data_IF_094368717421
#
_entry.id   IF_094368717421
#
_cell.length_a   1.000
_cell.length_b   1.000
_cell.length_c   1.000
_cell.angle_alpha   90.00
_cell.angle_beta   90.00
_cell.angle_gamma   90.00
#
_symmetry.space_group_name_H-M   'P 1'
#
loop_
_entity.id
_entity.type
_entity.pdbx_description
1 polymer ?
#
# COMPACT_ATOMS: atom_id res chain seq x y z
N UNK A 1 96.51 19.67 44.00
CA UNK A 1 97.81 19.94 43.69
C UNK A 1 99.54 19.97 44.65
N UNK A 2 100.08 19.20 44.69
CA UNK A 2 101.46 19.50 45.70
C UNK A 2 101.68 21.20 45.82
N UNK A 3 101.81 21.84 44.58
CA UNK A 3 102.25 23.14 44.96
C UNK A 3 101.17 24.33 44.57
N UNK A 4 101.42 25.54 45.37
CA UNK A 4 100.37 26.45 45.32
C UNK A 4 101.27 27.70 44.62
N UNK A 5 100.90 28.66 44.04
CA UNK A 5 101.83 30.23 43.54
C UNK A 5 102.14 30.67 44.99
N UNK A 6 101.92 30.42 45.80
CA UNK A 6 102.19 31.21 47.09
C UNK A 6 103.46 29.84 47.77
N UNK A 7 103.31 28.71 47.39
CA UNK A 7 104.29 27.80 48.17
C UNK A 7 105.52 28.19 47.16
N UNK A 8 105.70 28.33 45.53
CA UNK A 8 106.68 29.14 44.73
C UNK A 8 107.27 29.82 45.53
N UNK A 9 106.54 31.27 45.45
CA UNK A 9 107.09 32.30 46.21
C UNK A 9 107.95 32.29 47.42
N UNK A 10 107.71 31.42 47.91
CA UNK A 10 107.95 31.52 49.57
C UNK A 10 109.06 30.45 49.56
N UNK A 11 109.50 29.65 48.58
CA UNK A 11 110.65 28.56 48.44
C UNK A 11 112.11 28.98 48.52
N UNK A 12 112.51 28.33 49.58
CA UNK A 12 113.85 28.73 49.60
C UNK A 12 114.76 27.81 49.71
N UNK A 13 116.16 27.83 48.78
CA UNK A 13 116.52 26.52 48.54
C UNK A 13 118.19 26.93 49.24
N UNK A 14 118.80 25.76 49.59
CA UNK A 14 120.05 25.30 50.42
C UNK A 14 120.85 26.34 49.43
N UNK A 15 121.94 26.69 50.08
CA UNK A 15 123.47 27.32 49.03
C UNK A 15 124.36 26.58 49.41
N UNK A 16 124.90 26.11 48.10
CA UNK A 16 126.05 25.45 47.82
C UNK A 16 127.38 26.57 47.44
N UNK A 17 128.41 25.37 47.11
CA UNK A 17 129.77 26.22 46.24
C UNK A 17 129.75 25.89 44.99
N UNK A 18 129.57 27.34 44.31
CA UNK A 18 128.77 27.33 42.84
C UNK A 18 127.56 26.73 42.29
N UNK A 19 126.72 28.16 43.14
CA UNK A 19 125.28 27.73 42.56
C UNK A 19 124.58 28.75 41.29
N UNK A 20 123.37 28.58 41.00
CA UNK A 20 122.68 29.92 40.45
C UNK A 20 122.62 31.21 41.06
N UNK A 21 122.06 32.17 40.12
CA UNK A 21 121.93 33.50 41.06
C UNK A 21 121.05 33.91 41.81
N UNK A 22 120.73 34.01 43.15
CA UNK A 22 119.47 34.36 43.59
C UNK A 22 118.72 35.07 43.23
N UNK A 23 119.58 36.32 42.63
CA UNK A 23 118.44 37.22 41.99
C UNK A 23 117.57 36.90 40.68
N UNK A 24 118.44 35.85 39.59
CA UNK A 24 117.80 35.76 38.48
C UNK A 24 116.91 34.55 39.16
N UNK A 25 116.95 33.71 40.41
CA UNK A 25 116.32 32.59 40.36
C UNK A 25 115.23 33.30 41.21
N UNK A 26 114.83 34.35 42.09
CA UNK A 26 114.12 34.39 42.63
C UNK A 26 112.79 35.70 41.51
N UNK A 27 113.25 35.90 40.51
CA UNK A 27 112.61 36.71 39.41
C UNK A 27 111.71 35.35 38.32
N UNK A 28 112.20 34.40 38.05
CA UNK A 28 112.10 33.10 37.28
C UNK A 28 110.62 32.64 38.60
N UNK A 29 111.43 32.37 39.95
CA UNK A 29 109.90 31.92 40.44
C UNK A 29 108.96 32.93 40.63
N UNK A 30 109.10 34.07 40.83
CA UNK A 30 108.17 35.01 40.90
C UNK A 30 107.23 34.66 39.19
N UNK A 31 107.79 35.15 38.08
CA UNK A 31 107.05 34.58 37.33
C UNK A 31 106.30 33.17 36.76
N UNK A 32 107.23 32.00 36.93
CA UNK A 32 106.43 30.93 37.03
C UNK A 32 105.46 30.80 38.39
N UNK A 33 105.23 31.28 39.18
CA UNK A 33 103.95 31.92 40.57
C UNK A 33 102.77 32.64 39.81
N UNK A 34 103.16 33.40 38.97
CA UNK A 34 102.01 34.36 38.11
C UNK A 34 101.55 32.59 37.08
N UNK A 35 102.27 32.73 36.13
CA UNK A 35 102.03 31.53 35.13
C UNK A 35 101.09 30.21 36.08
N UNK A 36 101.38 29.27 37.13
CA UNK A 36 100.49 28.99 37.81
C UNK A 36 99.23 29.49 38.58
N UNK A 37 99.29 30.52 38.81
CA UNK A 37 98.45 31.25 38.87
C UNK A 37 96.99 31.16 37.99
N UNK A 38 97.63 31.46 37.18
CA UNK A 38 96.65 31.92 35.46
C UNK A 38 95.84 30.54 35.54
N UNK A 39 96.90 29.32 35.18
CA UNK A 39 96.89 28.10 34.94
C UNK A 39 95.35 27.32 36.02
N UNK A 40 95.63 27.75 37.44
CA UNK A 40 94.98 27.59 38.33
C UNK A 40 93.51 28.49 38.00
N UNK A 41 93.32 29.38 37.46
CA UNK A 41 92.27 29.96 37.41
C UNK A 41 91.79 29.51 36.24
N UNK A 42 92.41 29.34 35.26
CA UNK A 42 91.80 28.79 33.67
C UNK A 42 90.93 27.07 34.11
N UNK A 43 92.37 26.70 35.05
CA UNK A 43 91.59 25.15 34.85
C UNK A 43 90.35 25.27 35.99
N UNK A 44 89.94 26.06 36.78
CA UNK A 44 89.24 26.67 37.65
C UNK A 44 87.62 26.88 37.09
N UNK A 45 87.66 27.64 36.05
CA UNK A 45 86.72 28.06 34.89
C UNK A 45 86.63 26.69 34.25
N UNK A 46 87.52 26.48 33.47
CA UNK A 46 87.50 25.10 32.72
C UNK A 46 86.21 23.80 32.74
N UNK A 47 86.70 23.63 34.44
CA UNK A 47 86.17 22.54 35.34
C UNK A 47 84.10 23.06 35.66
N UNK A 48 84.67 23.95 35.86
CA UNK A 48 82.91 24.89 35.79
C UNK A 48 82.17 24.92 34.67
N UNK A 49 82.49 25.43 33.34
CA UNK A 49 82.32 25.14 32.16
C UNK A 49 81.67 23.77 31.81
N UNK A 50 82.74 22.52 31.90
CA UNK A 50 82.39 21.69 31.93
C UNK A 50 81.56 20.79 33.00
N UNK A 51 81.44 21.23 33.85
CA UNK A 51 80.07 20.60 34.97
C UNK A 51 78.86 21.40 34.63
N UNK A 52 78.92 22.58 34.14
CA UNK A 52 77.87 23.27 33.47
C UNK A 52 77.25 22.55 32.00
N UNK A 53 78.09 22.46 31.05
CA UNK A 53 77.61 21.69 30.24
C UNK A 53 77.29 20.20 30.23
N UNK A 54 77.66 19.62 31.03
CA UNK A 54 77.66 18.20 31.44
C UNK A 54 75.85 18.05 31.82
N UNK A 55 75.40 19.22 32.92
CA UNK A 55 74.62 19.64 33.70
C UNK A 55 73.63 19.71 32.05
N UNK A 56 73.71 20.71 31.49
CA UNK A 56 72.78 20.72 30.46
C UNK A 56 72.26 19.96 29.78
N UNK A 57 73.17 18.66 29.22
CA UNK A 57 73.08 17.52 28.04
C UNK A 57 72.43 16.49 29.41
N UNK A 58 72.46 16.15 30.40
CA UNK A 58 71.47 15.16 31.06
C UNK A 58 70.32 15.73 30.93
N UNK A 59 70.29 17.19 31.37
CA UNK A 59 68.88 17.71 31.07
C UNK A 59 67.87 17.84 29.61
N UNK A 60 68.90 17.56 28.70
CA UNK A 60 68.24 17.58 27.41
C UNK A 60 68.14 15.58 26.87
N UNK A 61 68.96 15.21 27.66
CA UNK A 61 68.92 13.94 27.48
C UNK A 61 67.46 13.35 28.25
N UNK A 62 66.93 13.86 29.53
CA UNK A 62 66.11 13.70 30.08
C UNK A 62 64.68 13.77 29.18
N UNK A 63 64.78 15.44 28.95
CA UNK A 63 63.63 15.81 27.76
C UNK A 63 63.45 14.78 26.66
N UNK A 64 64.82 14.49 26.08
CA UNK A 64 64.86 13.77 24.85
C UNK A 64 63.86 12.52 24.86
N UNK A 65 64.03 11.62 26.47
CA UNK A 65 63.56 10.77 26.94
C UNK A 65 61.89 10.50 26.90
N UNK A 66 61.54 11.70 27.69
CA UNK A 66 60.53 12.21 28.13
C UNK A 66 59.62 12.20 26.99
N UNK A 67 60.05 13.04 26.01
CA UNK A 67 59.75 13.67 24.48
C UNK A 67 59.51 12.04 23.69
N UNK A 68 60.43 10.82 23.76
CA UNK A 68 60.17 9.35 23.19
C UNK A 68 58.98 9.25 23.69
N UNK A 69 58.54 8.79 25.31
CA UNK A 69 57.62 7.93 25.56
C UNK A 69 57.03 8.64 25.77
N UNK A 70 56.38 9.73 25.78
CA UNK A 70 55.19 10.65 24.97
C UNK A 70 54.70 10.17 23.31
N UNK A 71 55.74 10.30 22.65
CA UNK A 71 55.93 9.85 20.99
C UNK A 71 55.51 8.42 21.16
N UNK A 72 55.83 7.71 21.39
CA UNK A 72 55.77 6.34 21.87
C UNK A 72 54.55 5.79 22.23
N UNK A 73 53.84 6.62 23.48
CA UNK A 73 52.24 6.65 24.11
C UNK A 73 50.93 6.72 22.88
N UNK A 74 51.54 8.38 22.37
CA UNK A 74 50.60 8.68 21.11
C UNK A 74 50.51 7.64 19.96
N UNK A 75 51.76 7.06 20.05
CA UNK A 75 51.50 5.55 18.74
C UNK A 75 50.60 5.17 18.89
N UNK A 76 51.00 4.58 20.06
CA UNK A 76 50.26 3.16 20.67
C UNK A 76 49.34 3.62 20.63
N UNK A 77 48.61 4.54 21.45
CA UNK A 77 47.25 5.12 21.44
C UNK A 77 46.83 5.50 20.10
N UNK A 78 47.71 6.20 18.98
CA UNK A 78 46.60 5.84 17.97
C UNK A 78 46.54 4.86 17.02
N UNK A 79 47.27 3.99 17.36
CA UNK A 79 47.22 2.09 16.93
C UNK A 79 45.97 1.94 17.49
N UNK A 80 45.80 2.23 18.72
CA UNK A 80 44.55 1.45 19.35
C UNK A 80 43.40 2.00 19.08
N UNK A 81 43.36 3.43 18.60
CA UNK A 81 42.32 3.72 18.50
C UNK A 81 41.66 3.13 16.70
N UNK A 82 42.64 2.93 15.93
CA UNK A 82 42.33 2.58 14.93
C UNK A 82 42.00 1.37 14.91
N UNK A 83 42.33 0.29 16.01
CA UNK A 83 41.85 -1.04 15.92
C UNK A 83 40.38 -0.68 16.56
N UNK A 84 40.42 -0.54 17.27
CA UNK A 84 38.85 -0.04 18.37
C UNK A 84 37.64 0.93 17.35
N UNK A 85 38.27 1.94 16.57
CA UNK A 85 37.10 2.40 15.39
C UNK A 85 36.75 1.23 14.36
N UNK A 86 37.89 0.20 13.81
CA UNK A 86 37.55 -1.00 13.10
C UNK A 86 36.45 -2.30 13.37
N UNK A 87 37.18 -2.46 14.66
CA UNK A 87 36.12 -3.21 15.34
C UNK A 87 34.61 -2.52 15.60
N UNK A 88 34.70 -1.37 15.79
CA UNK A 88 32.99 -0.55 15.86
C UNK A 88 32.18 -0.27 14.89
N UNK A 89 33.43 -0.34 13.51
CA UNK A 89 33.09 -0.41 12.07
C UNK A 89 32.64 -1.41 11.79
N UNK A 90 33.05 -2.66 12.26
CA UNK A 90 32.79 -3.75 11.65
C UNK A 90 31.29 -4.61 12.76
N UNK A 91 31.50 -4.07 13.53
CA UNK A 91 30.19 -4.38 15.00
C UNK A 91 28.81 -3.35 14.14
N UNK A 92 28.86 -2.20 13.72
CA UNK A 92 27.90 -1.27 13.15
C UNK A 92 27.56 -2.13 11.73
N UNK A 93 28.19 -2.47 11.11
CA UNK A 93 28.15 -3.74 9.71
C UNK A 93 27.22 -4.36 10.02
N UNK A 94 27.32 -5.45 11.18
CA UNK A 94 27.16 -6.61 11.17
C UNK A 94 25.71 -6.28 11.83
N UNK A 95 25.40 -5.17 12.85
CA UNK A 95 24.38 -5.11 13.28
C UNK A 95 23.24 -4.60 12.06
N UNK A 96 23.81 -4.02 11.09
CA UNK A 96 22.72 -3.40 10.11
C UNK A 96 22.52 -4.45 9.26
N UNK A 97 23.35 -5.18 9.00
CA UNK A 97 23.07 -6.70 8.07
C UNK A 97 22.26 -7.21 8.85
N UNK A 98 22.53 -7.81 10.38
CA UNK A 98 21.17 -8.16 11.07
C UNK A 98 19.87 -7.78 10.89
N UNK A 99 19.55 -6.59 11.16
CA UNK A 99 18.59 -5.67 10.65
C UNK A 99 17.52 -5.46 9.79
N UNK A 100 18.76 -5.58 8.40
CA UNK A 100 18.33 -5.78 7.27
C UNK A 100 17.44 -7.06 6.74
N UNK A 101 18.24 -8.45 7.04
CA UNK A 101 17.80 -9.75 6.89
C UNK A 101 17.06 -9.96 8.07
N UNK A 102 16.37 -9.49 9.09
CA UNK A 102 15.30 -9.59 10.06
C UNK A 102 14.17 -8.54 9.22
N UNK A 103 14.34 -7.39 8.54
CA UNK A 103 13.21 -7.01 8.21
C UNK A 103 12.65 -7.62 6.95
N UNK A 104 14.13 -8.07 5.86
CA UNK A 104 13.66 -8.65 4.53
C UNK A 104 12.57 -10.28 5.06
N UNK A 105 13.16 -11.00 5.86
CA UNK A 105 12.03 -12.02 6.70
C UNK A 105 10.97 -11.87 6.92
N UNK A 106 10.84 -10.79 7.56
CA UNK A 106 9.41 -10.12 8.02
C UNK A 106 8.73 -9.66 6.93
N UNK A 107 9.10 -9.39 6.28
CA UNK A 107 8.42 -8.74 4.45
C UNK A 107 7.98 -9.95 3.89
N UNK A 108 9.10 -10.70 4.05
CA UNK A 108 8.80 -12.08 3.17
C UNK A 108 7.54 -13.04 3.87
N UNK A 109 7.33 -13.26 5.35
CA UNK A 109 6.24 -13.44 6.13
C UNK A 109 5.21 -12.60 5.69
N UNK A 110 4.95 -11.52 5.83
CA UNK A 110 3.63 -10.68 5.54
C UNK A 110 3.30 -10.70 4.00
N UNK A 111 4.00 -10.97 3.42
CA UNK A 111 3.42 -11.05 1.62
C UNK A 111 3.11 -12.36 1.66
N UNK A 112 3.63 -13.76 2.30
CA UNK A 112 3.20 -14.73 2.07
C UNK A 112 1.73 -14.76 2.66
N UNK A 113 1.56 -14.01 3.93
CA UNK A 113 0.31 -14.10 5.01
C UNK A 113 -0.26 -13.87 3.97
N UNK A 114 -0.29 -12.47 3.17
CA UNK A 114 -1.52 -11.72 2.79
C UNK A 114 -1.52 -12.13 1.27
N UNK A 115 -0.80 -12.99 0.99
CA UNK A 115 -1.15 -13.51 -0.33
C UNK A 115 -2.02 -15.16 0.07
N UNK A 116 -1.99 -15.63 1.30
CA UNK A 116 -2.59 -16.67 1.61
C UNK A 116 -4.09 -15.77 1.83
N UNK A 117 -3.89 -14.64 2.51
CA UNK A 117 -5.19 -14.20 2.46
C UNK A 117 -6.08 -14.02 1.05
N UNK A 118 -5.74 -13.53 0.53
CA UNK A 118 -6.06 -13.00 -0.80
C UNK A 118 -6.63 -14.32 -1.67
N UNK A 119 -5.32 -15.59 -1.80
CA UNK A 119 -6.32 -16.75 -2.18
C UNK A 119 -7.40 -17.34 -1.66
N UNK A 120 -7.31 -17.40 -0.33
CA UNK A 120 -8.62 -17.73 0.27
C UNK A 120 -9.95 -16.89 -0.05
N UNK A 121 -9.71 -15.91 0.10
CA UNK A 121 -10.58 -14.51 -0.64
C UNK A 121 -11.37 -14.91 -2.00
N UNK A 122 -10.08 -15.32 -2.91
CA UNK A 122 -10.54 -15.33 -4.11
C UNK A 122 -10.97 -16.87 -4.20
N UNK A 123 -10.77 -17.82 -3.50
CA UNK A 123 -11.54 -19.26 -3.47
C UNK A 123 -12.88 -18.82 -2.84
N UNK A 124 -13.26 -18.05 -1.78
CA UNK A 124 -14.36 -18.16 -1.11
C UNK A 124 -15.26 -17.55 -2.05
N UNK A 125 -15.08 -16.18 -3.14
CA UNK A 125 -15.54 -15.58 -4.22
C UNK A 125 -16.14 -16.80 -5.15
N UNK A 126 -14.96 -17.18 -5.36
CA UNK A 126 -15.12 -18.15 -6.54
C UNK A 126 -16.17 -19.53 -6.00
N UNK A 127 -16.24 -20.09 -4.90
CA UNK A 127 -17.05 -20.83 -4.42
C UNK A 127 -18.21 -20.02 -4.87
N UNK A 128 -18.39 -19.18 -4.04
CA UNK A 128 -19.65 -18.42 -4.00
C UNK A 128 -20.60 -18.11 -5.01
N UNK A 129 -19.42 -17.72 -6.14
CA UNK A 129 -20.54 -17.46 -7.13
C UNK A 129 -20.28 -18.64 -7.98
N UNK A 130 -19.83 -19.89 -8.10
CA UNK A 130 -20.29 -21.39 -8.13
C UNK A 130 -21.86 -21.68 -7.86
N UNK A 131 -21.58 -21.37 -6.36
CA UNK A 131 -22.99 -21.71 -5.65
C UNK A 131 -23.57 -20.96 -6.20
N UNK A 132 -23.79 -19.80 -6.56
CA UNK A 132 -25.10 -18.77 -7.26
C UNK A 132 -25.43 -19.01 -8.31
N UNK A 133 -24.37 -19.44 -9.06
CA UNK A 133 -24.35 -20.18 -10.87
C UNK A 133 -25.51 -21.34 -10.58
N UNK A 134 -25.26 -22.26 -10.17
CA UNK A 134 -25.94 -23.55 -9.93
C UNK A 134 -27.35 -23.39 -8.83
N UNK A 135 -27.84 -22.01 -8.27
CA UNK A 135 -29.12 -22.17 -7.83
C UNK A 135 -29.66 -21.43 -8.63
N UNK A 136 -29.21 -20.34 -9.51
CA UNK A 136 -30.10 -19.54 -10.46
C UNK A 136 -30.25 -20.43 -11.82
N UNK A 137 -29.61 -21.21 -12.19
CA UNK A 137 -29.90 -22.94 -13.08
C UNK A 137 -30.92 -23.87 -12.43
N UNK A 138 -31.11 -23.79 -11.63
CA UNK A 138 -32.29 -24.57 -11.34
C UNK A 138 -33.49 -23.84 -11.20
N UNK A 139 -33.19 -22.36 -10.59
CA UNK A 139 -34.53 -21.48 -10.65
C UNK A 139 -35.47 -21.27 -12.50
N UNK A 140 -34.28 -21.07 -13.21
CA UNK A 140 -34.35 -20.92 -14.35
C UNK A 140 -35.24 -22.16 -15.08
N UNK A 141 -34.29 -23.60 -14.69
CA UNK A 141 -35.02 -24.61 -14.99
C UNK A 141 -36.38 -24.92 -14.46
N UNK A 142 -36.85 -24.87 -13.09
CA UNK A 142 -37.99 -24.72 -12.71
C UNK A 142 -38.96 -23.52 -13.12
N UNK A 143 -38.58 -22.22 -13.43
CA UNK A 143 -39.36 -21.54 -13.84
C UNK A 143 -39.92 -21.45 -15.41
N UNK A 144 -38.81 -22.19 -16.44
CA UNK A 144 -38.85 -22.62 -17.71
C UNK A 144 -40.06 -23.59 -17.58
N UNK A 145 -39.97 -24.75 -16.40
CA UNK A 145 -41.19 -25.53 -16.71
C UNK A 145 -42.48 -25.14 -16.21
N UNK A 146 -42.44 -24.51 -15.22
CA UNK A 146 -43.63 -23.66 -15.15
C UNK A 146 -44.01 -22.71 -16.14
N UNK A 147 -43.60 -22.41 -16.74
CA UNK A 147 -43.99 -21.53 -18.42
C UNK A 147 -44.67 -22.69 -19.50
N UNK A 148 -43.79 -23.59 -19.20
CA UNK A 148 -43.91 -24.98 -20.25
C UNK A 148 -45.39 -24.98 -20.04
N UNK A 149 -45.96 -25.42 -18.80
CA UNK A 149 -46.78 -25.75 -18.18
C UNK A 149 -47.80 -24.81 -18.10
N UNK A 150 -47.69 -23.74 -18.23
CA UNK A 150 -48.60 -22.48 -18.77
C UNK A 150 -49.13 -22.43 -19.98
N UNK A 151 -48.03 -22.53 -20.77
CA UNK A 151 -48.50 -22.52 -22.37
C UNK A 151 -49.30 -23.54 -22.56
N UNK A 152 -49.12 -25.04 -21.71
CA UNK A 152 -50.28 -26.21 -22.27
C UNK A 152 -51.44 -26.15 -21.74
N UNK A 153 -51.18 -24.99 -20.85
CA UNK A 153 -52.95 -25.00 -20.23
C UNK A 153 -53.56 -23.73 -21.02
N UNK A 154 -53.02 -22.84 -21.56
CA UNK A 154 -53.46 -21.80 -22.76
C UNK A 154 -53.86 -22.93 -23.82
N UNK A 155 -53.24 -23.31 -24.51
CA UNK A 155 -52.80 -24.30 -25.53
C UNK A 155 -54.41 -25.16 -25.29
N UNK A 156 -54.71 -25.70 -24.35
CA UNK A 156 -55.89 -26.35 -23.84
C UNK A 156 -57.10 -25.67 -23.80
N UNK A 157 -57.31 -24.29 -22.83
CA UNK A 157 -58.08 -23.50 -22.60
C UNK A 157 -58.71 -22.91 -24.45
N UNK A 158 -57.76 -22.44 -25.01
CA UNK A 158 -58.13 -22.20 -26.53
C UNK A 158 -58.62 -23.25 -27.77
N UNK A 159 -58.03 -24.50 -27.07
CA UNK A 159 -59.08 -25.73 -27.93
C UNK A 159 -60.83 -25.55 -27.03
N UNK A 160 -60.75 -25.53 -25.84
CA UNK A 160 -62.25 -25.28 -25.18
C UNK A 160 -62.87 -24.51 -25.99
N UNK A 161 -61.99 -23.60 -26.35
CA UNK A 161 -63.14 -22.45 -26.47
C UNK A 161 -63.21 -22.03 -27.92
N UNK A 162 -62.74 -23.01 -28.97
CA UNK A 162 -62.78 -22.67 -30.10
C UNK A 162 -63.53 -24.39 -30.41
N UNK A 163 -63.59 -25.56 -29.59
CA UNK A 163 -64.63 -26.04 -29.30
C UNK A 163 -66.00 -25.66 -29.16
N UNK A 164 -66.18 -24.93 -28.11
CA UNK A 164 -67.51 -24.11 -27.37
C UNK A 164 -67.66 -23.24 -28.70
N UNK A 165 -67.19 -22.76 -29.37
CA UNK A 165 -67.78 -21.82 -30.56
C UNK A 165 -68.06 -22.69 -31.34
N UNK A 166 -67.25 -23.97 -31.69
CA UNK A 166 -68.36 -24.53 -32.97
C UNK A 166 -69.65 -25.46 -32.29
N UNK A 167 -69.52 -25.72 -31.16
CA UNK A 167 -70.99 -25.85 -30.82
C UNK A 167 -71.41 -24.62 -30.68
N UNK A 168 -71.45 -23.59 -30.32
CA UNK A 168 -72.73 -22.84 -30.62
C UNK A 168 -72.99 -22.30 -32.36
N UNK A 169 -71.54 -22.39 -32.95
CA UNK A 169 -71.97 -22.04 -34.35
C UNK A 169 -72.91 -23.10 -35.11
N UNK A 170 -72.61 -24.32 -34.63
CA UNK A 170 -73.53 -25.34 -35.00
C UNK A 170 -74.79 -25.26 -34.66
N UNK A 171 -74.99 -25.29 -33.20
CA UNK A 171 -76.76 -24.74 -32.71
C UNK A 171 -77.18 -23.49 -33.48
N UNK A 172 -76.73 -22.57 -33.42
CA UNK A 172 -77.26 -21.39 -34.32
C UNK A 172 -77.62 -21.52 -35.73
N UNK A 173 -77.14 -22.58 -36.04
CA UNK A 173 -77.26 -23.54 -37.80
C UNK A 173 -78.23 -24.27 -37.62
N UNK A 174 -78.34 -25.05 -36.57
CA UNK A 174 -79.41 -25.85 -36.41
C UNK A 174 -80.27 -24.51 -36.27
N UNK A 175 -80.84 -23.86 -35.42
CA UNK A 175 -81.56 -23.13 -35.01
C UNK A 175 -82.40 -22.23 -36.26
N UNK A 176 -81.42 -22.12 -37.20
CA UNK A 176 -81.49 -21.18 -38.42
C UNK A 176 -82.52 -22.39 -39.41
N UNK A 177 -82.02 -23.49 -39.62
CA UNK A 177 -82.51 -24.53 -40.34
C UNK A 177 -84.32 -24.71 -39.54
N UNK A 178 -84.08 -24.99 -38.30
CA UNK A 178 -85.33 -24.99 -37.91
C UNK A 178 -86.37 -23.65 -37.98
N UNK A 179 -85.45 -22.33 -38.19
CA UNK A 179 -86.67 -21.54 -38.38
C UNK A 179 -87.28 -20.91 -39.56
N UNK A 180 -85.80 -21.76 -40.71
CA UNK A 180 -86.57 -21.67 -42.08
C UNK A 180 -87.76 -22.67 -42.54
N UNK A 181 -87.22 -23.45 -41.85
CA UNK A 181 -88.69 -24.61 -41.77
C UNK A 181 -89.89 -24.10 -41.05
N UNK A 182 -90.09 -23.25 -39.98
CA UNK A 182 -90.57 -22.63 -40.09
C UNK A 182 -91.56 -21.64 -40.72
N UNK A 183 -90.60 -20.85 -41.21
CA UNK A 183 -91.14 -19.66 -42.26
C UNK A 183 -91.26 -20.51 -43.52
N UNK A 184 -91.22 -21.68 -43.89
CA UNK A 184 -91.47 -22.04 -45.06
C UNK A 184 -93.25 -22.80 -45.10
N UNK A 185 -93.72 -22.88 -43.36
CA UNK A 185 -95.21 -23.53 -43.53
C UNK A 185 -96.02 -22.45 -43.24
N UNK A 186 -95.38 -21.27 -43.58
CA UNK A 186 -96.26 -19.90 -43.12
C UNK A 186 -96.57 -19.89 -44.71
N UNK A 187 -98.07 -20.03 -44.85
CA UNK A 187 -98.77 -19.51 -46.13
C UNK A 187 -99.50 -18.60 -46.03
N UNK A 188 -98.76 -17.71 -46.24
CA UNK A 188 -99.31 -16.21 -45.97
C UNK A 188 -101.05 -15.99 -46.54
N UNK A 189 -101.98 -16.93 -47.53
CA UNK A 189 -102.30 -16.69 -48.74
C UNK A 189 -103.51 -17.68 -47.76
N UNK A 190 -103.31 -18.61 -47.07
CA UNK A 190 -104.27 -19.12 -46.14
C UNK A 190 -104.75 -18.62 -44.98
N UNK A 191 -103.27 -17.32 -44.29
CA UNK A 191 -104.19 -16.44 -43.75
C UNK A 191 -105.13 -15.37 -44.19
N UNK A 192 -104.55 -14.94 -45.24
CA UNK A 192 -105.10 -13.69 -45.79
C UNK A 192 -107.14 -14.64 -46.04
N UNK A 193 -107.41 -15.66 -46.65
CA UNK A 193 -108.40 -16.42 -46.20
C UNK A 193 -108.96 -16.52 -45.16
N UNK A 194 -108.47 -16.23 -44.12
CA UNK A 194 -109.20 -17.10 -42.40
C UNK A 194 -109.87 -15.46 -42.08
N UNK A 195 -108.74 -14.27 -42.50
CA UNK A 195 -109.24 -13.14 -42.18
C UNK A 195 -110.27 -12.54 -43.09
N UNK A 196 -110.25 -12.91 -44.65
CA UNK A 196 -111.75 -13.15 -45.55
C UNK A 196 -112.68 -13.49 -45.28
N UNK A 197 -112.62 -14.94 -44.51
CA UNK A 197 -113.86 -15.50 -43.87
C UNK A 197 -114.26 -15.07 -42.24
N UNK A 198 -113.59 -14.22 -41.67
CA UNK A 198 -114.00 -13.80 -40.27
C UNK A 198 -114.65 -12.71 -40.57
N UNK A 199 -114.24 -11.95 -41.39
CA UNK A 199 -114.92 -10.68 -42.05
C UNK A 199 -116.52 -11.34 -42.37
N UNK A 200 -116.79 -12.40 -42.90
CA UNK A 200 -118.00 -12.78 -43.42
C UNK A 200 -118.99 -13.06 -42.45
N UNK A 201 -118.87 -13.98 -41.54
CA UNK A 201 -119.57 -14.42 -40.32
C UNK A 201 -119.97 -13.35 -39.04
N UNK A 202 -120.77 -12.78 -38.81
CA UNK A 202 -121.22 -11.82 -38.06
C UNK A 202 -121.36 -13.02 -36.43
N UNK A 203 -120.18 -13.18 -35.98
CA UNK A 203 -119.60 -13.57 -34.93
C UNK A 203 -120.19 -13.15 -33.91
N UNK A 204 -120.12 -11.50 -33.55
CA UNK A 204 -120.18 -10.81 -32.79
C UNK A 204 -121.70 -10.08 -32.39
N UNK A 205 -122.33 -11.05 -32.62
CA UNK A 205 -123.90 -10.23 -32.88
C UNK A 205 -124.85 -11.05 -31.11
N UNK A 206 -125.60 -9.86 -30.47
CA UNK A 206 -125.93 -9.94 -28.94
C UNK A 206 -126.56 -11.39 -28.76
N UNK A 207 -127.48 -12.43 -29.74
CA UNK A 207 -128.32 -13.20 -29.84
C UNK A 207 -128.11 -14.26 -29.34
N UNK A 208 -126.29 -14.71 -29.91
CA UNK A 208 -125.33 -15.69 -29.45
C UNK A 208 -124.47 -15.30 -27.92
N UNK A 209 -125.14 -14.92 -26.92
CA UNK A 209 -124.25 -14.59 -25.97
C UNK A 209 -124.27 -15.73 -24.82
N UNK A 210 -125.38 -16.57 -25.10
CA UNK A 210 -126.10 -17.54 -24.09
C UNK A 210 -124.85 -18.91 -24.35
N UNK A 211 -124.37 -18.76 -25.72
CA UNK A 211 -123.53 -20.27 -26.24
C UNK A 211 -122.08 -19.80 -25.75
N UNK A 212 -121.66 -18.79 -25.51
CA UNK A 212 -120.15 -18.86 -24.92
C UNK A 212 -119.91 -19.05 -23.72
N UNK A 213 -120.02 -20.62 -23.57
CA UNK A 213 -119.69 -21.25 -22.27
C UNK A 213 -118.09 -20.59 -21.73
N UNK A 214 -117.88 -19.91 -20.83
CA UNK A 214 -116.97 -20.35 -19.95
C UNK A 214 -116.17 -21.40 -19.63
N UNK A 215 -115.56 -22.03 -20.17
CA UNK A 215 -115.46 -23.31 -19.48
C UNK A 215 -113.54 -22.85 -19.59
N UNK A 216 -113.15 -22.38 -18.20
CA UNK A 216 -111.81 -22.42 -17.73
C UNK A 216 -110.83 -23.10 -18.39
N UNK A 217 -110.00 -23.23 -19.88
CA UNK A 217 -108.75 -24.41 -20.21
C UNK A 217 -107.95 -23.30 -19.67
N UNK A 218 -107.09 -23.44 -18.54
CA UNK A 218 -106.01 -22.68 -17.85
C UNK A 218 -105.19 -22.69 -18.97
N UNK A 219 -105.13 -21.25 -19.14
CA UNK A 219 -103.76 -20.21 -20.38
C UNK A 219 -102.27 -21.52 -19.63
N UNK A 220 -101.42 -22.06 -20.62
CA UNK A 220 -100.03 -21.64 -20.27
C UNK A 220 -99.73 -20.35 -19.92
N UNK A 221 -99.19 -20.20 -18.68
CA UNK A 221 -98.20 -18.95 -18.36
C UNK A 221 -96.85 -19.56 -18.70
N UNK A 222 -96.60 -19.08 -19.71
CA UNK A 222 -94.85 -18.63 -19.97
C UNK A 222 -94.49 -18.52 -19.14
N UNK A 223 -93.47 -18.81 -18.31
CA UNK A 223 -92.42 -18.32 -17.20
C UNK A 223 -91.64 -17.45 -18.03
N UNK A 224 -91.65 -16.06 -18.59
CA UNK A 224 -91.04 -15.03 -18.66
C UNK A 224 -89.90 -15.41 -17.42
N UNK A 225 -89.07 -16.06 -17.32
CA UNK A 225 -88.02 -16.15 -16.66
C UNK A 225 -87.00 -14.58 -16.77
N UNK A 226 -87.76 -13.81 -16.31
CA UNK A 226 -86.71 -12.47 -16.05
C UNK A 226 -86.33 -12.18 -14.70
N UNK A 227 -85.59 -13.13 -14.73
CA UNK A 227 -84.20 -12.88 -13.47
C UNK A 227 -82.73 -12.18 -14.02
N UNK A 228 -83.08 -10.98 -14.70
CA UNK A 228 -81.73 -10.22 -14.99
C UNK A 228 -81.24 -9.73 -13.78
N UNK A 229 -81.49 -10.14 -12.29
CA UNK A 229 -80.29 -9.72 -11.40
C UNK A 229 -80.17 -10.47 -10.11
N UNK A 230 -79.18 -11.55 -10.24
CA UNK A 230 -78.54 -12.15 -9.33
C UNK A 230 -77.83 -13.29 -9.85
N UNK A 231 -76.64 -12.95 -9.47
CA UNK A 231 -74.97 -13.72 -10.01
C UNK A 231 -74.01 -12.79 -10.50
N UNK A 232 -73.62 -11.57 -9.60
CA UNK A 232 -72.58 -10.97 -9.95
C UNK A 232 -72.53 -11.87 -8.53
N UNK A 233 -71.44 -12.87 -8.65
CA UNK A 233 -70.22 -13.37 -7.66
C UNK A 233 -69.33 -12.28 -7.69
N UNK A 234 -69.77 -11.85 -7.07
CA UNK A 234 -68.27 -10.70 -6.27
C UNK A 234 -67.30 -12.01 -5.98
N UNK A 235 -66.28 -11.60 -6.61
CA UNK A 235 -65.26 -12.39 -6.22
C UNK A 235 -64.95 -11.48 -5.22
N UNK A 236 -65.18 -11.52 -4.03
CA UNK A 236 -64.21 -11.18 -2.58
C UNK A 236 -63.34 -11.57 -2.99
N UNK A 237 -61.86 -10.84 -3.53
CA UNK A 237 -60.74 -10.64 -3.48
C UNK A 237 -60.58 -10.72 -2.00
N UNK A 238 -60.78 -11.90 -0.92
CA UNK A 238 -59.68 -12.25 0.16
C UNK A 238 -58.75 -12.04 -0.76
N UNK A 239 -57.92 -10.74 -0.20
CA UNK A 239 -56.29 -10.37 -0.04
C UNK A 239 -56.38 -10.87 1.32
N UNK A 240 -56.26 -12.20 1.43
CA UNK A 240 -55.27 -12.48 2.65
C UNK A 240 -53.90 -12.15 2.41
N UNK A 241 -53.46 -10.77 2.80
CA UNK A 241 -52.04 -10.52 3.59
C UNK A 241 -51.67 -11.33 4.59
N UNK A 242 -51.69 -12.97 4.24
CA UNK A 242 -50.92 -13.63 5.64
C UNK A 242 -49.39 -12.27 5.50
N UNK A 243 -49.29 -12.08 6.77
CA UNK A 243 -47.85 -11.08 7.11
C UNK A 243 -46.92 -12.11 7.27
N UNK A 244 -46.28 -12.37 6.49
CA UNK A 244 -44.80 -13.14 6.55
C UNK A 244 -44.10 -11.72 6.92
N UNK A 245 -43.87 -11.48 8.07
CA UNK A 245 -42.72 -10.55 8.76
C UNK A 245 -41.20 -11.35 8.07
N UNK A 246 -40.71 -10.07 7.53
CA UNK A 246 -39.23 -10.07 6.97
C UNK A 246 -39.24 -8.71 6.24
N UNK A 247 -39.74 -7.60 6.28
CA UNK A 247 -38.56 -6.77 6.11
C UNK A 247 -37.62 -5.75 7.29
N UNK A 248 -35.87 -6.09 6.96
CA UNK A 248 -35.44 -5.43 7.99
C UNK A 248 -35.49 -3.84 7.91
N UNK A 249 -35.82 -4.12 9.53
CA UNK A 249 -36.15 -1.94 9.04
C UNK A 249 -34.87 -1.32 8.39
N UNK A 250 -35.14 -0.15 8.35
CA UNK A 250 -33.57 0.63 7.83
C UNK A 250 -34.39 2.06 7.81
N UNK A 251 -34.94 2.29 9.11
CA UNK A 251 -35.00 3.74 9.55
C UNK A 251 -33.93 4.59 9.40
N UNK A 252 -34.20 5.45 7.72
CA UNK A 252 -33.17 6.48 7.38
C UNK A 252 -33.73 7.32 8.30
N UNK A 253 -33.83 7.88 9.85
CA UNK A 253 -34.04 8.88 10.16
C UNK A 253 -32.92 9.80 9.98
N UNK A 254 -32.95 10.51 8.83
CA UNK A 254 -32.93 12.28 9.01
C UNK A 254 -33.09 13.16 10.24
N UNK A 255 -31.62 13.08 10.73
CA UNK A 255 -30.99 14.12 11.65
C UNK A 255 -30.11 14.71 11.57
N UNK A 256 -30.02 15.50 11.85
CA UNK A 256 -28.20 16.04 11.53
C UNK A 256 -27.16 15.45 12.30
N UNK A 257 -25.98 15.36 11.73
CA UNK A 257 -25.25 15.00 12.41
C UNK A 257 -24.45 16.66 12.83
N UNK A 258 -23.98 16.68 14.08
CA UNK A 258 -23.31 17.97 14.60
C UNK A 258 -21.57 18.21 13.98
N UNK A 259 -21.73 19.57 13.59
CA UNK A 259 -20.25 20.10 13.73
C UNK A 259 -18.95 19.61 14.55
N UNK A 260 -18.38 18.82 13.96
CA UNK A 260 -17.28 18.58 14.98
C UNK A 260 -15.68 19.80 14.46
N UNK A 261 -15.44 20.21 14.69
CA UNK A 261 -14.58 21.38 14.56
C UNK A 261 -13.21 20.83 14.81
N UNK A 262 -12.73 20.28 13.44
CA UNK A 262 -11.65 20.03 13.11
C UNK A 262 -10.88 21.64 12.99
N UNK A 263 -10.16 21.96 13.97
CA UNK A 263 -9.12 23.05 13.58
C UNK A 263 -8.16 22.57 12.57
N UNK A 264 -8.27 23.03 11.65
CA UNK A 264 -6.90 22.83 10.54
C UNK A 264 -5.97 24.40 10.87
N UNK A 265 -4.84 24.31 11.41
CA UNK A 265 -3.47 24.72 11.61
C UNK A 265 -3.17 25.28 10.34
N UNK A 266 -3.34 26.85 10.14
CA UNK A 266 -2.40 27.17 8.86
C UNK A 266 -0.96 27.09 8.72
N UNK A 267 -0.62 26.07 8.97
CA UNK A 267 1.02 26.47 8.46
C UNK A 267 0.98 27.48 6.86
N UNK A 268 0.75 28.67 6.92
CA UNK A 268 1.14 29.46 6.00
C UNK A 268 2.55 28.98 5.62
N UNK A 269 2.95 28.59 4.14
CA UNK A 269 4.25 28.87 3.68
C UNK A 269 4.14 29.33 2.19
N UNK A 270 4.30 30.82 2.68
CA UNK A 270 4.43 31.69 1.22
C UNK A 270 5.57 31.07 0.47
N UNK A 271 5.24 31.01 -0.57
CA UNK A 271 5.97 30.46 -1.60
C UNK A 271 5.49 31.81 -2.79
N UNK A 272 6.30 33.16 -2.43
CA UNK A 272 6.68 33.91 -3.34
C UNK A 272 7.32 33.49 -4.39
N UNK A 273 6.96 34.00 -5.42
CA UNK A 273 7.98 33.95 -6.50
C UNK A 273 9.03 35.16 -6.61
N UNK A 274 9.80 34.94 -6.94
CA UNK A 274 10.49 36.49 -7.39
C UNK A 274 11.56 35.82 -8.40
N UNK A 275 11.88 35.83 -9.90
CA UNK A 275 12.19 35.77 -11.12
C UNK A 275 13.82 35.78 -10.52
N UNK A 276 14.27 34.79 -11.18
CA UNK A 276 15.68 34.94 -12.13
C UNK A 276 15.55 34.24 -13.37
N UNK A 277 14.61 34.67 -14.14
CA UNK A 277 15.21 35.02 -15.85
C UNK A 277 16.49 35.32 -16.17
N UNK A 278 16.88 33.99 -16.64
CA UNK A 278 17.75 34.37 -17.87
C UNK A 278 18.95 32.91 -18.35
N UNK A 279 19.17 32.07 -18.70
CA UNK A 279 20.00 31.62 -19.87
C UNK A 279 19.23 29.91 -19.95
N UNK A 280 17.94 29.69 -20.24
CA UNK A 280 17.68 28.71 -21.45
C UNK A 280 17.69 28.54 -22.53
N UNK A 281 18.01 29.68 -23.23
CA UNK A 281 17.53 29.65 -24.96
C UNK A 281 18.86 29.04 -25.59
N UNK A 282 19.99 28.41 -25.26
CA UNK A 282 21.17 28.24 -25.56
C UNK A 282 21.25 26.53 -25.62
N UNK A 283 20.19 25.70 -25.56
CA UNK A 283 20.24 24.38 -25.43
C UNK A 283 19.63 23.26 -26.74
N UNK A 284 18.48 24.07 -27.11
CA UNK A 284 17.76 23.77 -28.38
C UNK A 284 18.49 23.68 -29.65
N UNK A 285 19.24 24.46 -29.66
CA UNK A 285 19.54 24.67 -31.73
C UNK A 285 20.15 23.38 -31.87
N UNK A 286 20.30 22.27 -31.75
CA UNK A 286 20.95 20.85 -32.51
C UNK A 286 20.32 19.77 -32.34
N UNK A 287 19.12 19.70 -33.05
CA UNK A 287 18.33 18.71 -33.46
C UNK A 287 19.03 17.90 -34.84
N UNK A 288 18.82 15.93 -34.47
CA UNK A 288 18.93 15.47 -35.79
C UNK A 288 20.54 15.25 -36.65
N UNK A 289 20.58 13.16 -35.92
CA UNK A 289 21.20 12.39 -36.92
C UNK A 289 20.63 11.43 -36.66
N UNK A 290 20.65 10.48 -37.41
CA UNK A 290 19.84 9.38 -36.85
C UNK A 290 20.63 8.03 -36.44
N UNK A 291 19.94 6.65 -35.82
CA UNK A 291 20.68 5.54 -34.75
C UNK A 291 20.92 4.87 -36.47
N UNK A 292 22.29 4.16 -35.44
CA UNK A 292 23.20 3.17 -36.17
C UNK A 292 23.34 2.17 -34.83
N UNK A 293 22.95 1.03 -34.93
CA UNK A 293 22.65 -0.11 -34.22
C UNK A 293 24.69 -0.96 -34.30
N UNK A 294 25.21 -1.39 -33.43
CA UNK A 294 26.31 -2.40 -33.43
C UNK A 294 26.98 -2.15 -31.94
N UNK A 295 28.15 -2.86 -31.38
CA UNK A 295 28.02 -3.86 -30.33
C UNK A 295 28.37 -4.00 -29.17
N UNK A 296 28.17 -4.37 -28.19
CA UNK A 296 28.62 -4.48 -27.03
C UNK A 296 29.63 -5.48 -27.33
N UNK A 297 30.99 -4.88 -26.41
CA UNK A 297 32.56 -5.83 -26.19
C UNK A 297 32.96 -5.01 -25.15
N UNK A 298 34.29 -5.53 -24.00
CA UNK A 298 33.92 -5.81 -22.84
C UNK A 298 34.79 -4.90 -21.57
N UNK A 299 34.12 -4.87 -20.95
CA UNK A 299 35.52 -4.82 -19.41
C UNK A 299 36.26 -4.27 -19.45
N UNK A 300 36.80 -3.27 -18.94
CA UNK A 300 38.07 -2.48 -18.82
C UNK A 300 38.05 -2.67 -17.16
N UNK A 301 39.00 -3.61 -17.17
CA UNK A 301 39.76 -3.73 -15.76
C UNK A 301 39.52 -2.61 -14.24
N UNK A 302 39.28 -3.65 -12.91
CA UNK A 302 39.68 -2.97 -11.59
C UNK A 302 40.82 -2.92 -11.17
N UNK A 303 41.52 -2.10 -11.00
CA UNK A 303 42.80 -1.72 -10.62
C UNK A 303 43.01 -2.95 -9.43
N UNK A 304 44.02 -3.53 -9.76
CA UNK A 304 44.44 -4.62 -8.59
C UNK A 304 45.47 -3.99 -7.84
N UNK A 305 44.54 -3.51 -6.37
CA UNK A 305 45.35 -3.49 -5.27
C UNK A 305 46.59 -4.46 -5.41
N UNK A 306 48.14 -4.16 -5.36
CA UNK A 306 49.21 -4.81 -5.03
C UNK A 306 49.54 -5.61 -3.79
N UNK A 307 48.92 -6.64 -3.30
CA UNK A 307 49.57 -7.51 -2.03
C UNK A 307 50.66 -7.58 -1.95
N UNK A 308 51.31 -6.33 -1.45
CA UNK A 308 52.98 -6.61 -1.02
C UNK A 308 52.85 -6.24 0.73
N UNK A 309 51.85 -7.25 1.15
CA UNK A 309 51.90 -7.93 2.51
C UNK A 309 53.51 -8.31 3.03
N UNK A 310 54.43 -7.85 2.96
CA UNK A 310 55.47 -8.06 3.78
C UNK A 310 55.97 -7.17 4.95
N UNK A 311 55.68 -7.57 5.80
CA UNK A 311 56.21 -7.24 7.13
C UNK A 311 56.92 -6.02 7.38
N UNK A 312 56.87 -5.15 7.38
CA UNK A 312 57.55 -4.07 8.29
C UNK A 312 56.49 -3.10 9.21
N UNK A 313 55.72 -3.80 10.03
CA UNK A 313 55.29 -2.77 11.22
C UNK A 313 56.46 -2.99 12.12
N UNK A 314 57.79 -2.50 12.00
CA UNK A 314 58.63 -2.08 12.78
C UNK A 314 58.46 -0.56 12.91
N UNK A 315 58.04 -0.33 14.10
CA UNK A 315 57.83 1.30 14.96
C UNK A 315 58.90 1.56 14.53
N UNK A 316 58.64 3.04 13.78
CA UNK A 316 59.57 3.83 13.79
C UNK A 316 61.10 4.25 14.78
N UNK A 317 61.06 3.85 16.20
CA UNK A 317 61.89 3.74 17.24
C UNK A 317 62.25 2.47 17.33
N UNK A 318 61.89 1.21 16.35
CA UNK A 318 62.52 -0.05 16.84
C UNK A 318 63.79 -0.05 16.19
N UNK A 319 64.29 1.16 14.89
CA UNK A 319 65.67 0.79 14.58
C UNK A 319 66.60 1.61 15.02
N UNK A 320 66.57 2.39 16.51
CA UNK A 320 67.72 2.81 17.17
C UNK A 320 68.02 1.94 18.51
N UNK A 321 67.50 0.68 18.61
CA UNK A 321 68.72 -0.20 19.66
C UNK A 321 69.25 -1.29 19.33
#
# INVERSE_FOLDING_TARGET
MKITPAAIRQKTFEVGFRGYEKKEVSLFLDEISEVVDLLHKENMELKTKLQNTEAEAKRLKDVEESLFRTLKTAEDTGAAIIVEANEAADLIIADANETADNATKHIDQLVADSRRQAEEQAAAIIGAAETKAKETIVELRESMQGLVRSYEGLAEQRESMVKSLKRIAQDTLNQIDLSEAHYSRIDAKAHARAIDELSRSQTFTFANLENLGYEEDELAAEEIDDNPLAEMEVIEEDLELEGHDSTPDLEMETEPDPEEELELEDTKMELEDEVLEEDIEELEAEKVKKPLEEPMKPQASQPKYTDDSKNQSGSFFDQFD
#
